data_IF_316404033748
#
_entry.id   IF_316404033748
#
_cell.length_a   1.000
_cell.length_b   1.000
_cell.length_c   1.000
_cell.angle_alpha   90.00
_cell.angle_beta   90.00
_cell.angle_gamma   90.00
#
_symmetry.space_group_name_H-M   'P 1'
#
loop_
_entity.id
_entity.type
_entity.pdbx_description
1 polymer ?
#
# COMPACT_ATOMS: atom_id res chain seq x y z
N UNK A 1 -17.14 -0.16 -13.17
CA UNK A 1 -15.75 -1.15 -12.85
C UNK A 1 -15.93 -1.49 -11.14
N UNK A 2 -15.59 -2.72 -10.68
CA UNK A 2 -15.70 -2.88 -9.71
C UNK A 2 -14.22 -2.93 -8.57
N UNK A 3 -13.68 -2.67 -8.08
CA UNK A 3 -12.51 -2.71 -7.08
C UNK A 3 -11.53 -3.48 -7.01
N UNK A 4 -12.03 -4.99 -7.10
CA UNK A 4 -11.20 -6.26 -7.21
C UNK A 4 -10.73 -6.43 -8.72
N UNK A 5 -11.52 -5.38 -9.78
CA UNK A 5 -11.42 -5.80 -11.16
C UNK A 5 -10.29 -4.97 -11.12
N UNK A 6 -9.74 -3.81 -10.53
CA UNK A 6 -9.12 -2.63 -11.11
C UNK A 6 -7.73 -3.57 -10.38
N UNK A 7 -7.57 -4.16 -8.97
CA UNK A 7 -6.88 -4.47 -8.40
C UNK A 7 -6.00 -5.88 -9.41
N UNK A 8 -6.73 -6.85 -9.90
CA UNK A 8 -6.47 -7.54 -10.66
C UNK A 8 -5.68 -6.88 -12.38
N UNK A 9 -6.15 -6.21 -12.45
CA UNK A 9 -5.56 -5.46 -13.89
C UNK A 9 -4.07 -4.89 -13.22
N UNK A 10 -4.32 -4.13 -12.31
CA UNK A 10 -2.71 -3.43 -11.88
C UNK A 10 -1.81 -4.40 -11.70
N UNK A 11 -2.20 -5.82 -11.28
CA UNK A 11 -1.31 -6.70 -10.75
C UNK A 11 -0.95 -7.23 -12.11
N UNK A 12 -1.90 -7.69 -13.52
CA UNK A 12 -1.99 -8.25 -14.67
C UNK A 12 -0.59 -7.46 -15.29
N UNK A 13 -0.82 -6.28 -15.01
CA UNK A 13 0.22 -4.91 -15.68
C UNK A 13 1.13 -5.13 -15.37
N UNK A 14 1.33 -5.25 -14.43
CA UNK A 14 2.68 -5.79 -13.58
C UNK A 14 3.53 -7.15 -13.62
N UNK A 15 2.81 -8.16 -14.22
CA UNK A 15 2.98 -9.29 -14.33
C UNK A 15 3.22 -10.51 -13.04
N UNK A 16 2.17 -9.88 -12.13
CA UNK A 16 2.52 -10.39 -10.62
C UNK A 16 0.87 -10.77 -10.35
N UNK A 17 1.14 -11.81 -9.33
CA UNK A 17 -0.15 -12.94 -8.99
C UNK A 17 -0.89 -11.64 -7.74
N UNK A 18 -2.16 -11.72 -7.49
CA UNK A 18 -2.68 -10.84 -6.83
C UNK A 18 -2.31 -11.18 -5.50
N UNK A 19 -2.06 -10.63 -4.33
CA UNK A 19 -2.26 -10.91 -3.00
C UNK A 19 -2.86 -9.75 -1.98
N UNK A 20 -4.07 -10.81 -1.92
CA UNK A 20 -4.99 -9.21 -1.23
C UNK A 20 -5.00 -8.93 -0.33
N UNK A 21 -4.82 -8.06 0.36
CA UNK A 21 -5.25 -7.61 2.12
C UNK A 21 -6.58 -8.31 2.42
N UNK A 22 -6.44 -8.79 3.87
CA UNK A 22 -8.16 -9.14 4.19
C UNK A 22 -8.03 -7.54 5.35
N UNK A 23 -9.69 -7.68 5.19
CA UNK A 23 -9.94 -6.97 5.71
C UNK A 23 -9.72 -6.07 7.42
N UNK A 24 -9.31 -7.05 7.84
CA UNK A 24 -9.25 -7.01 9.07
C UNK A 24 -7.53 -6.52 9.77
N UNK A 25 -6.39 -7.13 8.73
CA UNK A 25 -5.07 -6.53 8.78
C UNK A 25 -4.83 -5.53 9.11
N UNK A 26 -3.48 -5.50 9.22
CA UNK A 26 -3.30 -3.49 9.99
C UNK A 26 -2.22 -3.28 8.76
N UNK A 27 -1.90 -1.97 8.48
CA UNK A 27 -1.56 -0.89 7.46
C UNK A 27 -0.61 0.00 8.30
N UNK A 28 0.58 0.33 7.63
CA UNK A 28 1.38 1.04 8.60
C UNK A 28 1.17 2.69 7.99
N UNK A 29 0.89 3.60 8.22
CA UNK A 29 0.67 4.74 7.45
C UNK A 29 1.17 6.08 8.24
N UNK A 30 2.36 6.43 7.72
CA UNK A 30 2.47 8.46 8.35
C UNK A 30 1.51 9.73 7.97
N UNK A 31 1.51 10.81 9.07
CA UNK A 31 0.90 11.74 8.53
C UNK A 31 0.64 12.25 7.45
N UNK A 32 -0.55 12.43 6.71
CA UNK A 32 -0.95 12.72 5.36
C UNK A 32 -2.20 11.69 4.85
N UNK A 33 -1.30 10.86 5.22
CA UNK A 33 -2.02 9.46 4.08
C UNK A 33 -3.66 9.50 4.58
N UNK A 34 -3.91 9.77 5.55
CA UNK A 34 -5.77 10.12 5.92
C UNK A 34 -6.67 11.23 5.29
N UNK A 35 -5.59 12.13 4.93
CA UNK A 35 -5.46 13.53 4.81
C UNK A 35 -6.24 13.83 3.15
N UNK A 36 -5.11 12.71 2.29
CA UNK A 36 -5.26 13.00 1.25
C UNK A 36 -3.97 13.36 0.42
N UNK A 37 -3.08 13.04 0.84
CA UNK A 37 -1.44 13.48 0.29
C UNK A 37 -1.18 12.34 -0.60
N UNK A 38 -0.47 12.26 -1.17
CA UNK A 38 0.46 11.36 -2.41
C UNK A 38 1.12 10.94 -1.44
N UNK A 39 0.96 9.09 -1.37
CA UNK A 39 1.89 8.46 -0.84
C UNK A 39 3.14 7.77 -1.83
N UNK A 40 4.46 7.65 -1.36
CA UNK A 40 4.94 6.73 -1.65
C UNK A 40 4.92 5.48 -0.54
N UNK A 41 4.63 4.42 -1.24
CA UNK A 41 3.59 3.10 -0.54
C UNK A 41 5.20 1.84 -0.55
N UNK A 42 5.50 1.02 -0.26
CA UNK A 42 6.33 -0.17 -0.17
C UNK A 42 5.37 -1.44 0.73
N UNK A 43 5.60 -2.27 -0.23
CA UNK A 43 5.11 -3.29 0.14
C UNK A 43 6.23 -4.79 1.01
N UNK A 44 6.43 -4.61 2.22
CA UNK A 44 7.36 -5.42 2.91
C UNK A 44 6.63 -7.18 2.83
N UNK A 45 7.53 -7.87 3.14
CA UNK A 45 7.38 -9.42 3.85
C UNK A 45 7.03 -9.17 5.21
N UNK A 46 5.77 -9.56 5.47
CA UNK A 46 4.65 -9.43 6.96
C UNK A 46 4.24 -10.20 7.72
N UNK A 47 4.30 -10.87 8.68
CA UNK A 47 3.45 -11.96 9.87
C UNK A 47 1.60 -11.57 8.91
N UNK A 48 0.67 -12.45 9.16
CA UNK A 48 -0.30 -12.30 8.70
C UNK A 48 -1.23 -11.60 9.01
N UNK A 49 -1.07 -10.85 10.18
CA UNK A 49 -1.97 -10.18 10.54
C UNK A 49 -1.93 -8.68 10.11
N UNK A 50 -0.56 -8.40 9.27
CA UNK A 50 0.12 -7.62 8.66
C UNK A 50 -0.23 -7.36 7.62
N UNK A 51 -0.52 -6.42 6.82
CA UNK A 51 -0.85 -6.15 5.49
C UNK A 51 0.44 -6.36 4.06
N UNK A 52 1.85 -5.84 4.81
CA UNK A 52 2.77 -5.58 4.59
C UNK A 52 3.06 -3.87 4.10
N UNK A 53 2.11 -3.49 3.57
CA UNK A 53 2.05 -1.80 2.81
C UNK A 53 2.69 -1.22 4.03
N UNK A 54 3.21 0.17 3.65
CA UNK A 54 3.75 1.25 4.37
C UNK A 54 3.13 2.23 3.42
N UNK A 55 2.58 3.01 4.05
CA UNK A 55 1.97 4.09 3.14
C UNK A 55 2.55 5.55 3.81
N UNK A 56 3.78 5.98 3.56
CA UNK A 56 4.42 7.85 3.73
C UNK A 56 3.98 8.69 2.57
N UNK A 57 3.75 10.41 3.34
CA UNK A 57 4.03 11.13 2.35
C UNK A 57 5.04 11.65 2.66
N UNK A 58 5.11 13.13 1.65
CA UNK A 58 6.32 14.17 2.18
C UNK A 58 6.43 14.70 3.97
N UNK A 59 5.42 14.49 4.39
CA UNK A 59 5.28 14.89 5.30
C UNK A 59 6.32 13.67 6.80
N UNK A 60 6.49 12.91 5.92
CA UNK A 60 7.04 11.78 6.64
C UNK A 60 8.43 12.11 6.81
N UNK A 61 9.27 12.35 8.01
CA UNK A 61 10.76 12.67 8.79
C UNK A 61 11.00 11.85 8.70
N UNK A 62 11.72 10.55 8.14
CA UNK A 62 11.80 9.29 8.69
C UNK A 62 12.08 9.01 10.08
N UNK A 63 11.44 9.42 10.68
CA UNK A 63 10.84 9.08 12.26
C UNK A 63 10.07 7.97 12.19
N UNK A 64 10.60 6.87 12.36
CA UNK A 64 9.37 5.53 12.73
C UNK A 64 8.68 5.58 13.80
N UNK A 65 8.55 6.49 14.61
CA UNK A 65 7.86 6.51 15.70
C UNK A 65 6.17 7.19 15.49
N UNK A 66 6.31 8.31 14.66
CA UNK A 66 5.39 9.09 13.71
C UNK A 66 4.18 8.05 13.38
N UNK A 67 4.84 6.85 12.68
CA UNK A 67 4.00 6.13 12.05
C UNK A 67 2.76 5.56 12.37
N UNK A 68 1.82 5.35 12.34
CA UNK A 68 0.74 4.73 12.77
C UNK A 68 0.04 3.56 12.22
N UNK A 69 -0.09 2.48 12.96
CA UNK A 69 -1.17 1.17 12.71
C UNK A 69 -2.28 1.11 12.37
N UNK A 70 -3.19 0.89 11.51
CA UNK A 70 -4.52 1.41 11.50
C UNK A 70 -4.82 -0.22 10.96
N UNK A 71 -6.37 -0.54 10.80
CA UNK A 71 -6.94 -1.26 10.34
C UNK A 71 -6.91 -1.06 8.41
N UNK A 72 -6.51 -1.71 7.87
CA UNK A 72 -6.49 -1.50 6.57
C UNK A 72 -8.19 -1.00 5.96
N UNK A 73 -9.13 -1.48 6.70
CA UNK A 73 -10.19 -0.74 6.15
C UNK A 73 -10.71 0.48 6.15
N UNK A 74 -9.75 1.01 7.47
CA UNK A 74 -10.23 2.12 7.43
C UNK A 74 -9.34 2.96 6.36
N UNK A 75 -8.40 2.13 5.89
CA UNK A 75 -7.71 3.38 4.84
C UNK A 75 -8.82 3.35 3.85
N UNK A 76 -8.82 1.84 3.65
CA UNK A 76 -10.22 1.73 2.11
C UNK A 76 -10.94 2.48 2.08
N UNK A 77 -11.84 3.07 3.41
CA UNK A 77 -13.18 3.67 3.54
C UNK A 77 -12.55 5.03 3.04
N UNK A 78 -11.35 5.76 3.69
CA UNK A 78 -11.13 6.95 3.44
C UNK A 78 -10.21 7.17 2.61
N UNK A 79 -9.50 6.42 2.02
CA UNK A 79 -8.37 6.48 0.51
C UNK A 79 -8.60 5.39 -0.70
N UNK A 80 -10.61 5.59 -0.86
CA UNK A 80 -10.36 4.03 -2.07
C UNK A 80 -9.90 4.54 -3.69
N UNK A 81 -8.83 5.26 -3.54
CA UNK A 81 -8.29 5.82 -4.80
C UNK A 81 -6.83 4.97 -4.72
N UNK A 82 -6.72 4.55 -3.64
CA UNK A 82 -4.99 3.69 -3.07
C UNK A 82 -5.72 2.44 -3.67
N UNK A 83 -6.91 2.16 -3.19
CA UNK A 83 -7.41 0.34 -2.79
C UNK A 83 -6.53 -0.98 -4.12
N UNK A 84 -6.79 0.37 -5.67
CA UNK A 84 -6.34 -0.78 -6.78
C UNK A 84 -5.25 -1.16 -6.84
N UNK A 85 -3.74 -0.49 -6.18
CA UNK A 85 -2.53 -1.02 -5.68
C UNK A 85 -2.41 -1.73 -4.98
N UNK A 86 -3.21 -1.98 -3.62
CA UNK A 86 -3.02 -2.73 -2.21
C UNK A 86 -3.24 -4.29 -2.64
N UNK A 87 -3.40 -4.82 -4.42
CA UNK A 87 -2.81 -6.23 -3.69
C UNK A 87 -1.91 -6.59 -4.84
N UNK A 88 -0.90 -5.73 -5.17
CA UNK A 88 0.52 -5.62 -5.86
C UNK A 88 1.21 -6.66 -4.37
N UNK A 89 2.03 -7.78 -5.08
CA UNK A 89 2.83 -8.46 -3.95
C UNK A 89 3.89 -8.04 -2.92
N UNK A 90 4.57 -8.69 -2.55
CA UNK A 90 5.71 -8.21 -1.56
C UNK A 90 7.11 -7.80 -2.59
N UNK A 91 7.73 -6.87 -2.17
CA UNK A 91 8.96 -6.10 -2.87
C UNK A 91 7.89 -5.32 -3.96
N UNK A 92 6.71 -5.02 -3.96
CA UNK A 92 6.46 -3.36 -4.73
C UNK A 92 6.58 -2.43 -3.96
N UNK A 93 6.67 -1.53 -4.73
CA UNK A 93 6.46 -0.23 -4.20
C UNK A 93 5.69 0.71 -5.44
N UNK A 94 4.74 1.91 -4.98
CA UNK A 94 4.36 2.71 -5.83
C UNK A 94 4.31 4.34 -5.18
N UNK A 95 4.31 5.03 -6.52
CA UNK A 95 3.86 6.40 -5.89
C UNK A 95 2.56 6.89 -6.67
N UNK A 96 1.88 7.42 -5.61
CA UNK A 96 0.44 8.19 -6.23
C UNK A 96 0.58 9.04 -7.19
N UNK A 97 1.22 10.13 -7.15
CA UNK A 97 1.96 11.28 -7.55
C UNK A 97 1.35 11.13 -9.06
N UNK A 98 2.08 10.33 -9.38
CA UNK A 98 2.62 9.97 -10.88
C UNK A 98 1.62 8.44 -11.11
N UNK A 99 1.33 8.15 -10.24
CA UNK A 99 1.12 6.75 -10.95
C UNK A 99 2.35 5.43 -11.07
N UNK A 100 3.71 5.96 -10.73
CA UNK A 100 4.51 4.98 -10.96
C UNK A 100 4.86 3.42 -10.06
N UNK A 101 4.46 2.57 -10.67
CA UNK A 101 4.60 1.40 -9.65
C UNK A 101 6.33 0.42 -10.51
N UNK A 102 6.57 -0.13 -9.30
CA UNK A 102 7.88 -0.77 -9.68
C UNK A 102 8.12 -1.94 -8.52
N UNK A 103 8.62 -2.62 -9.07
CA UNK A 103 9.45 -4.30 -8.13
C UNK A 103 10.83 -3.75 -7.44
N UNK A 104 10.72 -3.74 -6.25
CA UNK A 104 11.97 -3.31 -5.42
C UNK A 104 12.49 -4.75 -5.11
N UNK A 105 13.87 -5.60 -5.49
CA UNK A 105 14.61 -6.83 -4.90
C UNK A 105 15.26 -6.39 -3.32
N UNK A 106 15.33 -5.28 -2.84
CA UNK A 106 16.06 -5.05 -1.32
C UNK A 106 15.29 -4.87 -0.76
N UNK A 107 13.81 -5.01 -0.95
CA UNK A 107 12.60 -5.10 0.08
C UNK A 107 12.31 -6.83 0.87
N UNK A 108 12.77 -7.17 -0.14
CA UNK A 108 12.03 -8.66 0.05
C UNK A 108 13.65 -9.57 0.87
N UNK A 109 14.52 -9.00 1.55
CA UNK A 109 15.75 -9.40 1.89
C UNK A 109 15.74 -9.63 3.67
#
# INVERSE_FOLDING_TARGET
MTVVSEQIKECQDQNSIPIFPLFNQMIVISEGVLEGDFVDAVRYPSPQHMTGWWLTTNLYNNDIKTLKTIHYHHLAFKRPDLIKYLALPFGFRFLSENKMIWFDEGVLS
#
